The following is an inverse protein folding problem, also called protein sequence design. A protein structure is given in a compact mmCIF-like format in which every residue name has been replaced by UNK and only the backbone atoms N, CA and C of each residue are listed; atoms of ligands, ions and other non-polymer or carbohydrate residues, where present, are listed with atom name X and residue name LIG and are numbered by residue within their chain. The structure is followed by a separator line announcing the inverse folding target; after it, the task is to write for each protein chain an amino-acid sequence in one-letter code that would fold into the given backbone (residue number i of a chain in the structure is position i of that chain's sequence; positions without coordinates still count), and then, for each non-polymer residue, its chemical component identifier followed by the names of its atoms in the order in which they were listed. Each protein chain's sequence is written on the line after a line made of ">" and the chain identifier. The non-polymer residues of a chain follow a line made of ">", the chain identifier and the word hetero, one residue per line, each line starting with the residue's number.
data_IF_259536402843
#
_entry.id   IF_259536402843
#
_cell.length_a   1.000
_cell.length_b   1.000
_cell.length_c   1.000
_cell.angle_alpha   90.00
_cell.angle_beta   90.00
_cell.angle_gamma   90.00
#
_symmetry.space_group_name_H-M   'P 1'
#
loop_
_entity.id
_entity.type
_entity.pdbx_description
1 polymer ?
#
# COMPACT_ATOMS: atom_id res chain seq x y z
N UNK A 1 15.35 55.25 27.88
CA UNK A 1 15.28 55.60 26.34
C UNK A 1 16.22 54.60 26.13
N UNK A 2 14.97 53.02 25.58
CA UNK A 2 15.17 51.86 24.72
C UNK A 2 15.32 52.31 22.96
N UNK A 3 15.41 52.21 22.17
CA UNK A 3 15.78 52.20 21.05
C UNK A 3 14.53 51.01 20.16
N UNK A 4 14.12 50.58 19.77
CA UNK A 4 13.35 49.74 19.16
C UNK A 4 14.23 48.97 17.77
N UNK A 5 14.40 47.83 17.83
CA UNK A 5 15.31 46.77 17.06
C UNK A 5 14.58 46.70 15.72
N UNK A 6 15.03 47.36 14.71
CA UNK A 6 15.04 47.08 13.49
C UNK A 6 14.99 45.90 12.38
N UNK A 7 15.57 44.55 13.25
CA UNK A 7 16.22 43.47 12.63
C UNK A 7 14.29 42.76 12.21
N UNK A 8 13.31 43.01 13.13
CA UNK A 8 12.49 41.96 13.25
C UNK A 8 11.85 42.08 11.17
N UNK A 9 11.37 43.13 11.34
CA UNK A 9 10.79 43.40 9.60
C UNK A 9 11.53 42.74 8.15
N UNK A 10 13.10 43.04 8.50
CA UNK A 10 13.91 42.70 7.22
C UNK A 10 13.72 40.87 7.26
N UNK A 11 13.90 40.25 8.19
CA UNK A 11 13.59 38.76 7.87
C UNK A 11 12.04 38.25 8.00
N UNK A 12 11.18 39.05 8.09
CA UNK A 12 9.97 38.10 7.51
C UNK A 12 9.69 38.65 6.23
N UNK A 13 10.38 39.91 5.67
CA UNK A 13 9.73 40.25 4.27
C UNK A 13 11.01 38.96 3.16
N UNK A 14 12.55 38.82 3.85
CA UNK A 14 12.80 37.69 3.26
C UNK A 14 12.42 36.27 2.86
N UNK A 15 11.51 35.89 4.26
CA UNK A 15 10.93 34.63 4.39
C UNK A 15 9.56 34.44 3.38
N UNK A 16 8.86 35.71 3.32
CA UNK A 16 8.00 36.05 2.15
C UNK A 16 8.22 35.61 1.26
N UNK A 17 8.95 36.65 0.30
CA UNK A 17 9.91 36.51 -0.81
C UNK A 17 10.60 35.16 -1.20
N UNK A 18 11.48 34.78 -0.25
CA UNK A 18 11.62 33.69 -0.60
C UNK A 18 10.63 32.48 -0.80
N UNK A 19 9.52 32.43 -0.11
CA UNK A 19 8.28 31.94 -0.04
C UNK A 19 7.14 31.86 -1.32
N UNK A 20 6.93 32.69 -1.80
CA UNK A 20 6.33 33.52 -3.16
C UNK A 20 7.50 33.05 -4.19
N UNK A 21 8.61 33.02 -4.44
CA UNK A 21 9.29 32.40 -5.62
C UNK A 21 9.56 30.73 -5.62
N UNK A 22 9.77 30.37 -4.30
CA UNK A 22 9.29 28.62 -4.31
C UNK A 22 7.89 28.57 -5.00
N UNK A 23 6.82 29.40 -4.50
CA UNK A 23 5.20 28.69 -5.06
C UNK A 23 5.48 29.23 -6.53
N UNK A 24 5.93 30.04 -6.94
CA UNK A 24 6.03 31.08 -8.48
C UNK A 24 7.00 29.27 -9.09
N UNK A 25 7.95 29.16 -8.51
CA UNK A 25 9.21 27.91 -9.33
C UNK A 25 8.10 26.84 -9.33
N UNK A 26 7.58 26.51 -8.42
CA UNK A 26 6.94 25.36 -8.18
C UNK A 26 5.74 25.45 -9.54
N UNK A 27 4.73 26.33 -9.13
CA UNK A 27 3.22 26.48 -10.25
C UNK A 27 4.39 26.74 -11.75
N UNK A 28 5.87 26.89 -11.55
CA UNK A 28 6.02 27.30 -13.57
C UNK A 28 6.39 25.54 -13.92
N UNK A 29 6.77 25.24 -12.62
CA UNK A 29 7.75 23.74 -13.29
C UNK A 29 5.84 22.85 -13.56
N UNK A 30 5.00 23.11 -12.49
CA UNK A 30 3.62 22.51 -12.94
C UNK A 30 3.00 22.99 -14.21
N UNK A 31 3.24 24.30 -14.67
CA UNK A 31 2.43 24.61 -15.80
C UNK A 31 3.42 24.19 -17.39
N UNK A 32 4.45 23.16 -17.13
CA UNK A 32 5.15 22.68 -18.08
C UNK A 32 4.56 21.50 -19.10
N UNK A 33 3.26 22.09 -19.53
CA UNK A 33 2.51 20.93 -20.39
C UNK A 33 3.78 20.44 -21.69
N UNK A 34 3.80 19.63 -21.63
CA UNK A 34 4.69 18.77 -22.70
C UNK A 34 5.70 17.28 -22.35
N UNK A 35 5.07 16.63 -23.12
CA UNK A 35 5.70 15.00 -22.82
C UNK A 35 7.32 14.99 -22.93
N UNK A 36 7.85 16.04 -22.80
CA UNK A 36 9.27 16.37 -22.53
C UNK A 36 9.60 17.32 -22.03
N UNK A 37 8.61 17.58 -20.77
CA UNK A 37 9.01 18.49 -19.82
C UNK A 37 9.61 17.97 -18.78
N UNK A 38 10.73 19.30 -17.47
CA UNK A 38 11.02 18.93 -16.98
C UNK A 38 10.51 17.77 -15.91
N UNK A 39 9.16 17.96 -15.61
CA UNK A 39 8.50 17.25 -15.23
C UNK A 39 7.97 15.90 -15.64
N UNK A 40 8.39 15.47 -16.38
CA UNK A 40 8.58 13.52 -17.42
C UNK A 40 9.47 13.00 -16.59
N UNK A 41 10.50 13.48 -15.97
CA UNK A 41 11.32 12.82 -15.29
C UNK A 41 11.12 12.40 -13.92
N UNK A 42 10.24 12.86 -13.81
CA UNK A 42 9.71 12.52 -12.41
C UNK A 42 8.37 11.63 -12.30
N UNK A 43 8.22 11.13 -13.52
CA UNK A 43 7.08 10.58 -14.20
C UNK A 43 7.58 8.64 -14.28
N UNK A 44 6.93 7.73 -14.24
CA UNK A 44 7.34 6.52 -14.41
C UNK A 44 6.80 6.52 -16.07
N UNK A 45 7.27 6.11 -17.01
CA UNK A 45 6.58 6.36 -18.83
C UNK A 45 6.50 4.47 -18.79
N UNK A 46 5.38 4.68 -19.81
CA UNK A 46 5.39 3.38 -19.80
C UNK A 46 5.59 2.10 -20.34
N UNK A 47 6.47 3.12 -21.57
CA UNK A 47 6.35 1.68 -22.86
C UNK A 47 7.73 0.35 -22.86
N UNK A 48 7.98 -0.12 -21.15
CA UNK A 48 8.74 -0.80 -21.15
C UNK A 48 9.23 -1.92 -20.20
N UNK A 49 8.05 -1.08 -19.55
CA UNK A 49 8.08 -1.86 -17.59
C UNK A 49 6.89 -2.21 -17.12
N UNK A 50 5.60 -2.10 -18.05
CA UNK A 50 4.13 -2.75 -17.21
C UNK A 50 4.24 -4.10 -17.84
N UNK A 51 5.07 -4.91 -17.49
CA UNK A 51 4.51 -6.79 -17.69
C UNK A 51 3.13 -6.73 -16.26
N UNK A 52 2.16 -7.67 -16.90
CA UNK A 52 1.14 -7.95 -15.59
C UNK A 52 2.03 -8.97 -15.06
N UNK A 53 2.27 -8.63 -13.67
CA UNK A 53 2.36 -9.41 -12.98
C UNK A 53 1.48 -9.84 -12.14
N UNK A 54 0.88 -10.87 -12.51
CA UNK A 54 -0.77 -11.16 -11.17
C UNK A 54 0.04 -12.17 -10.49
N UNK A 55 0.06 -12.21 -8.78
CA UNK A 55 0.54 -12.82 -8.14
C UNK A 55 -0.50 -14.37 -8.25
N UNK A 56 1.08 -15.58 -8.18
CA UNK A 56 0.55 -16.73 -8.41
C UNK A 56 -0.90 -17.31 -7.24
N UNK A 57 -1.72 -17.51 -8.15
CA UNK A 57 -3.14 -18.57 -7.26
C UNK A 57 -2.73 -19.21 -6.25
N UNK A 58 -1.39 -19.93 -6.08
CA UNK A 58 -1.41 -20.90 -4.72
C UNK A 58 -0.78 -20.02 -3.64
N UNK A 59 -0.25 -18.92 -4.05
CA UNK A 59 -0.11 -17.22 -2.93
C UNK A 59 -0.90 -17.85 -1.87
N UNK A 60 -2.14 -17.66 -2.28
CA UNK A 60 -3.82 -17.24 -1.47
C UNK A 60 -3.80 -18.53 -0.48
N UNK A 61 -3.32 -19.94 -1.45
CA UNK A 61 -3.24 -21.45 -0.45
C UNK A 61 -2.34 -21.29 0.69
N UNK A 62 -0.95 -20.72 0.62
CA UNK A 62 -0.01 -20.69 1.10
C UNK A 62 0.09 -19.53 2.22
N UNK A 63 -0.19 -18.40 2.42
CA UNK A 63 -0.73 -17.19 3.30
C UNK A 63 -1.81 -16.47 3.52
N UNK A 64 -2.44 -16.89 4.28
CA UNK A 64 -3.74 -16.72 5.12
C UNK A 64 -4.09 -15.30 5.26
N UNK A 65 -2.83 -14.39 5.74
CA UNK A 65 -3.20 -12.93 5.91
C UNK A 65 -2.20 -12.26 5.32
N UNK A 66 -2.53 -11.24 4.48
CA UNK A 66 -1.77 -10.31 3.87
C UNK A 66 -1.96 -9.17 3.60
N UNK A 67 -1.84 -8.13 3.48
CA UNK A 67 -1.76 -6.71 3.30
C UNK A 67 -0.87 -6.59 1.74
N UNK A 68 -2.35 -5.52 0.90
CA UNK A 68 -1.37 -4.94 -0.19
C UNK A 68 -1.66 -3.66 -0.55
N UNK A 69 -0.66 -2.87 -0.28
CA UNK A 69 -0.72 -1.55 0.00
C UNK A 69 -0.15 -1.42 -1.94
N UNK A 70 -1.39 -0.74 -2.05
CA UNK A 70 -0.81 -0.75 -3.96
C UNK A 70 -1.02 1.57 -4.09
N UNK A 71 0.26 1.74 -5.16
CA UNK A 71 0.17 2.90 -5.61
C UNK A 71 -0.66 2.79 -6.99
N UNK A 72 -1.37 3.65 -7.28
CA UNK A 72 -2.58 3.75 -8.44
C UNK A 72 -2.21 5.29 -9.30
N UNK A 73 -2.15 4.65 -10.70
CA UNK A 73 -1.63 5.86 -11.48
C UNK A 73 -2.82 7.16 -11.68
N UNK A 74 -2.69 7.82 -12.27
CA UNK A 74 -3.84 8.70 -12.91
C UNK A 74 -4.73 8.30 -13.87
N UNK A 75 -6.28 8.71 -12.99
CA UNK A 75 -7.38 8.23 -13.76
C UNK A 75 -7.55 9.24 -15.31
N UNK A 76 -7.47 8.48 -15.99
CA UNK A 76 -8.13 9.26 -17.59
C UNK A 76 -9.21 8.92 -18.12
N UNK A 77 -10.28 9.37 -17.91
CA UNK A 77 -11.44 9.22 -18.61
C UNK A 77 -11.85 9.96 -20.04
N UNK A 78 -11.98 8.48 -21.00
CA UNK A 78 -12.48 9.52 -22.09
C UNK A 78 -13.57 10.52 -22.38
N UNK A 79 -14.16 10.45 -21.48
CA UNK A 79 -15.26 11.63 -21.63
C UNK A 79 -15.32 12.44 -20.87
N UNK A 80 -14.38 12.47 -20.04
CA UNK A 80 -13.96 13.78 -18.66
C UNK A 80 -13.13 13.92 -18.40
N UNK A 81 -12.06 13.51 -19.52
CA UNK A 81 -10.23 13.90 -19.33
C UNK A 81 -9.21 13.57 -17.92
N UNK A 82 -8.81 13.74 -17.22
CA UNK A 82 -7.28 13.45 -16.93
C UNK A 82 -7.85 13.81 -14.84
N UNK A 83 -7.82 13.16 -14.06
CA UNK A 83 -7.59 13.21 -13.13
C UNK A 83 -6.76 13.69 -12.14
N UNK A 84 -6.36 13.64 -10.89
CA UNK A 84 -5.20 14.12 -10.37
C UNK A 84 -4.19 13.56 -10.94
N UNK A 85 -3.20 14.06 -10.84
CA UNK A 85 -1.60 13.71 -11.09
C UNK A 85 -0.81 12.73 -10.08
N UNK A 86 -1.16 13.14 -8.87
CA UNK A 86 -0.39 12.50 -7.49
C UNK A 86 -1.03 10.94 -7.56
N UNK A 87 -2.24 10.56 -8.43
CA UNK A 87 -2.01 9.29 -8.14
C UNK A 87 -3.39 8.76 -7.18
N UNK A 88 -3.81 7.72 -6.61
CA UNK A 88 -4.23 7.26 -5.42
C UNK A 88 -3.27 6.33 -4.83
N UNK A 89 -3.79 5.98 -3.12
CA UNK A 89 -3.24 4.91 -2.10
C UNK A 89 -4.06 4.24 -1.79
N UNK A 90 -4.02 2.77 -2.26
CA UNK A 90 -5.25 1.91 -1.57
C UNK A 90 -4.77 0.77 -1.08
N UNK A 91 -5.18 -0.24 -0.56
CA UNK A 91 -4.46 -1.16 0.83
C UNK A 91 -5.75 -2.31 0.42
N UNK A 92 -5.33 -4.13 -0.21
CA UNK A 92 -6.18 -5.06 0.04
C UNK A 92 -5.32 -5.42 1.57
N UNK A 93 -6.54 -6.09 2.42
CA UNK A 93 -6.44 -7.01 3.47
C UNK A 93 -7.10 -8.18 3.50
N UNK A 94 -6.17 -9.44 3.09
CA UNK A 94 -6.60 -10.38 3.38
C UNK A 94 -7.14 -10.96 4.83
N UNK A 95 -7.87 -11.42 4.89
CA UNK A 95 -8.43 -12.12 6.07
C UNK A 95 -9.17 -10.55 7.34
N UNK A 96 -9.23 -9.36 6.78
CA UNK A 96 -10.33 -8.58 7.25
C UNK A 96 -11.32 -8.33 6.15
N UNK A 97 -12.38 -8.43 6.42
CA UNK A 97 -13.78 -8.26 5.90
C UNK A 97 -14.55 -7.11 6.60
N UNK A 98 -15.16 -6.87 5.30
CA UNK A 98 -16.43 -5.49 5.71
C UNK A 98 -16.80 -5.87 6.51
N UNK A 99 -18.12 -5.01 8.07
CA UNK A 99 -18.76 -5.40 8.55
C UNK A 99 -19.88 -4.69 7.87
N UNK A 100 -20.59 -5.84 7.47
CA UNK A 100 -22.41 -5.60 7.25
C UNK A 100 -23.27 -5.04 7.85
N UNK A 101 -23.29 -5.23 9.40
CA UNK A 101 -23.95 -4.98 10.73
C UNK A 101 -23.37 -3.67 11.02
N UNK A 102 -22.47 -3.24 10.91
CA UNK A 102 -22.08 -1.28 11.16
C UNK A 102 -22.65 -0.74 10.56
N UNK A 103 -22.99 0.23 11.50
CA UNK A 103 -23.70 1.14 10.65
C UNK A 103 -22.79 2.64 10.07
N UNK A 104 -21.67 2.50 9.89
CA UNK A 104 -20.46 3.10 9.02
C UNK A 104 -19.53 1.84 9.19
N UNK A 105 -19.10 1.96 7.89
CA UNK A 105 -17.93 1.45 6.92
C UNK A 105 -16.73 1.00 8.34
N UNK A 106 -16.71 -0.20 8.68
CA UNK A 106 -16.33 -1.05 9.55
C UNK A 106 -15.72 -2.15 9.34
N UNK A 107 -14.47 -2.46 9.67
CA UNK A 107 -13.77 -4.18 9.20
C UNK A 107 -14.17 -5.16 10.67
N UNK A 108 -14.36 -6.72 10.36
CA UNK A 108 -14.42 -7.16 10.97
C UNK A 108 -13.07 -8.47 10.71
N UNK A 109 -12.42 -9.89 11.47
CA UNK A 109 -12.33 -10.82 11.09
C UNK A 109 -13.27 -11.32 9.72
N UNK A 110 -12.56 -11.77 9.11
CA UNK A 110 -13.22 -12.92 7.79
C UNK A 110 -13.70 -13.92 8.83
N UNK A 111 -14.90 -14.15 8.23
CA UNK A 111 -15.55 -15.43 9.00
C UNK A 111 -15.09 -16.64 8.89
N UNK A 112 -14.49 -17.06 7.27
CA UNK A 112 -13.17 -17.99 7.44
C UNK A 112 -12.15 -17.53 6.41
N UNK A 113 -10.80 -18.28 6.00
CA UNK A 113 -9.87 -17.69 5.47
C UNK A 113 -10.57 -18.06 3.58
N UNK A 114 -10.99 -17.06 2.98
CA UNK A 114 -11.43 -17.52 1.70
C UNK A 114 -9.88 -17.30 0.79
N UNK A 115 -10.07 -18.80 -0.59
CA UNK A 115 -9.03 -18.40 -1.35
C UNK A 115 -9.23 -17.89 -2.63
N UNK A 116 -11.01 -18.07 -2.90
CA UNK A 116 -11.19 -17.86 -4.53
C UNK A 116 -11.32 -15.83 -4.45
N UNK A 117 -11.05 -15.89 -5.67
CA UNK A 117 -11.37 -14.34 -5.35
C UNK A 117 -12.16 -12.99 -5.74
N UNK A 118 -13.10 -14.15 -6.18
CA UNK A 118 -14.92 -13.41 -6.11
C UNK A 118 -15.76 -13.78 -4.88
N UNK A 119 -14.89 -14.24 -3.55
CA UNK A 119 -15.30 -14.90 -2.58
C UNK A 119 -15.52 -13.28 -1.51
N UNK A 120 -16.48 -12.82 -0.89
CA UNK A 120 -16.09 -11.73 0.07
C UNK A 120 -15.67 -11.85 0.94
N UNK A 121 -15.44 -13.14 1.87
CA UNK A 121 -14.93 -13.49 2.79
C UNK A 121 -12.86 -13.18 2.27
N UNK A 122 -12.69 -13.45 1.38
CA UNK A 122 -11.35 -13.43 0.84
C UNK A 122 -10.84 -11.96 1.17
N UNK A 123 -11.30 -11.12 1.89
CA UNK A 123 -11.01 -10.00 2.28
C UNK A 123 -11.47 -8.12 1.81
N UNK A 124 -11.05 -7.16 1.82
CA UNK A 124 -11.16 -6.07 2.01
C UNK A 124 -10.33 -5.14 1.16
N UNK A 125 -10.58 -4.46 0.23
CA UNK A 125 -9.90 -3.23 -0.26
C UNK A 125 -10.59 -2.07 0.33
N UNK A 126 -9.73 -1.32 1.16
CA UNK A 126 -9.76 0.06 1.43
C UNK A 126 -9.47 0.73 0.31
N UNK A 127 -9.94 2.06 0.84
CA UNK A 127 -9.76 3.36 0.26
C UNK A 127 -10.39 4.21 0.58
N UNK A 128 -9.30 5.70 0.78
CA UNK A 128 -10.03 6.75 1.63
C UNK A 128 -10.30 8.05 0.59
N UNK A 129 -11.29 8.28 0.82
CA UNK A 129 -12.29 8.91 -0.01
C UNK A 129 -11.93 10.64 0.42
N UNK A 130 -11.13 11.40 -0.48
CA UNK A 130 -11.72 12.81 -0.36
C UNK A 130 -12.54 13.70 -0.10
N UNK A 131 -14.06 13.55 -0.16
CA UNK A 131 -14.93 13.93 -0.24
C UNK A 131 -16.22 13.55 0.92
N UNK A 132 -15.17 11.94 1.76
CA UNK A 132 -16.26 11.97 2.84
C UNK A 132 -16.31 12.94 4.15
N UNK A 133 -17.26 12.90 4.72
CA UNK A 133 -17.33 13.94 5.72
C UNK A 133 -17.62 13.01 7.00
N UNK A 134 -18.20 12.06 7.19
CA UNK A 134 -18.13 11.55 8.81
C UNK A 134 -17.36 9.96 8.58
N UNK A 135 -16.21 10.14 7.40
CA UNK A 135 -15.74 8.75 7.93
C UNK A 135 -14.04 8.85 6.74
N UNK A 136 -13.33 8.73 7.60
CA UNK A 136 -12.28 8.70 7.00
C UNK A 136 -11.75 7.92 5.20
N UNK A 137 -12.41 6.68 5.43
CA UNK A 137 -12.38 5.41 4.44
C UNK A 137 -13.32 4.29 4.20
N UNK A 138 -13.84 3.74 3.01
CA UNK A 138 -14.84 2.81 3.09
C UNK A 138 -13.73 1.13 2.26
N UNK A 139 -14.89 0.20 2.76
CA UNK A 139 -14.28 -1.10 2.80
C UNK A 139 -15.02 -1.68 1.25
N UNK A 140 -14.32 -2.20 0.18
CA UNK A 140 -14.92 -3.11 -1.16
C UNK A 140 -14.64 -4.62 -0.56
N UNK A 141 -15.71 -5.52 -0.66
CA UNK A 141 -15.89 -6.64 -0.05
C UNK A 141 -15.15 -7.53 -1.50
N UNK A 142 -14.17 -8.19 -1.33
CA UNK A 142 -13.98 -9.25 -1.93
C UNK A 142 -12.48 -8.78 -2.98
N UNK A 143 -12.24 -9.46 -3.20
CA UNK A 143 -10.59 -9.36 -4.37
C UNK A 143 -11.02 -8.67 -5.70
N UNK A 144 -12.31 -9.25 -6.15
CA UNK A 144 -12.92 -9.16 -7.25
C UNK A 144 -13.27 -7.92 -8.19
N UNK A 145 -14.04 -7.79 -6.71
CA UNK A 145 -14.78 -6.48 -6.98
C UNK A 145 -13.59 -5.31 -6.89
N UNK A 146 -13.05 -4.94 -5.64
CA UNK A 146 -12.00 -3.96 -5.60
C UNK A 146 -11.36 -4.16 -6.99
N UNK A 147 -10.33 -4.84 -7.04
CA UNK A 147 -9.47 -4.83 -8.58
C UNK A 147 -9.91 -4.98 -9.90
N UNK A 148 -10.50 -5.75 -10.23
CA UNK A 148 -11.08 -6.29 -10.96
C UNK A 148 -12.59 -5.26 -11.58
N UNK A 149 -13.56 -5.17 -10.85
CA UNK A 149 -14.63 -4.72 -10.90
C UNK A 149 -15.66 -6.17 -11.70
N UNK A 150 -15.30 -6.99 -11.06
CA UNK A 150 -15.99 -8.28 -11.70
C UNK A 150 -15.94 -8.99 -13.25
N UNK A 151 -14.97 -7.82 -13.80
CA UNK A 151 -14.34 -8.37 -15.12
C UNK A 151 -13.79 -9.84 -15.11
N UNK A 152 -13.52 -10.23 -16.16
CA UNK A 152 -13.02 -11.39 -16.54
C UNK A 152 -11.83 -11.45 -17.65
N UNK A 153 -10.42 -11.77 -17.19
CA UNK A 153 -9.44 -11.78 -18.34
C UNK A 153 -10.00 -11.36 -19.67
N UNK A 154 -9.37 -10.40 -20.40
CA UNK A 154 -9.85 -10.14 -21.56
C UNK A 154 -10.78 -9.50 -22.13
N UNK A 155 -12.07 -9.73 -21.32
CA UNK A 155 -13.52 -8.76 -21.11
C UNK A 155 -13.24 -7.70 -21.79
N UNK A 156 -14.40 -7.16 -22.66
CA UNK A 156 -14.22 -5.62 -22.60
C UNK A 156 -15.19 -5.25 -21.67
N UNK A 157 -14.63 -3.80 -21.22
CA UNK A 157 -15.26 -3.38 -20.28
C UNK A 157 -16.44 -2.26 -20.85
N UNK A 158 -17.59 -2.34 -21.09
CA UNK A 158 -18.59 -1.76 -22.11
C UNK A 158 -19.03 -1.28 -20.83
N UNK A 159 -20.31 0.11 -21.28
CA UNK A 159 -21.31 0.68 -20.42
C UNK A 159 -21.79 -0.35 -19.67
N UNK A 160 -22.68 -1.37 -19.86
CA UNK A 160 -23.18 -1.70 -19.45
C UNK A 160 -22.61 -2.42 -18.07
N UNK A 161 -21.60 -3.36 -18.40
CA UNK A 161 -20.63 -3.96 -17.42
C UNK A 161 -20.07 -2.69 -16.35
N UNK A 162 -19.85 -1.60 -16.76
CA UNK A 162 -19.38 -0.62 -16.11
C UNK A 162 -20.61 -0.04 -14.74
N UNK A 163 -22.18 0.28 -15.34
CA UNK A 163 -23.53 0.66 -14.71
C UNK A 163 -23.78 -0.79 -13.88
N UNK A 164 -23.83 -2.20 -14.38
CA UNK A 164 -23.65 -3.17 -13.34
C UNK A 164 -22.73 -3.49 -11.99
N UNK A 165 -21.37 -2.88 -12.11
CA UNK A 165 -20.65 -2.86 -11.16
C UNK A 165 -20.62 -1.76 -10.03
N UNK A 166 -21.20 -1.07 -10.48
CA UNK A 166 -21.88 0.10 -9.90
C UNK A 166 -23.10 0.18 -8.93
N UNK A 167 -23.62 -0.67 -9.77
CA UNK A 167 -25.10 -0.99 -8.95
C UNK A 167 -24.98 -1.95 -7.75
N UNK A 168 -23.61 -3.14 -8.04
CA UNK A 168 -23.50 -4.20 -7.22
C UNK A 168 -22.72 -3.56 -6.05
N UNK A 169 -21.92 -2.65 -6.41
CA UNK A 169 -20.93 -1.78 -5.34
C UNK A 169 -22.57 -1.09 -4.63
N UNK A 170 -23.32 -0.41 -4.96
CA UNK A 170 -24.19 -0.23 -4.16
C UNK A 170 -25.03 -1.18 -3.08
N UNK A 171 -25.43 -2.16 -3.91
CA UNK A 171 -26.31 -3.46 -3.21
C UNK A 171 -25.07 -4.19 -2.19
N UNK A 172 -24.05 -3.88 -1.78
CA UNK A 172 -22.98 -4.49 -1.26
C UNK A 172 -22.61 -2.90 -0.41
N UNK A 173 -23.61 -2.36 -0.35
CA UNK A 173 -23.21 -0.72 0.50
C UNK A 173 -21.77 -0.33 0.56
N UNK A 174 -20.93 -0.52 -0.08
CA UNK A 174 -19.73 0.04 -0.29
C UNK A 174 -19.60 1.56 0.53
N UNK A 175 -20.59 2.47 0.59
CA UNK A 175 -21.05 3.58 1.28
C UNK A 175 -21.92 3.77 2.29
N UNK A 176 -22.23 2.55 2.75
CA UNK A 176 -23.34 2.48 3.58
C UNK A 176 -22.92 3.60 5.17
N UNK A 177 -23.59 4.47 5.53
CA UNK A 177 -23.43 5.61 6.45
C UNK A 177 -22.57 6.64 6.30
N UNK A 178 -21.89 6.38 5.05
CA UNK A 178 -21.13 7.88 4.51
C UNK A 178 -21.99 8.85 4.19
N UNK A 179 -21.27 9.98 4.72
CA UNK A 179 -21.84 11.28 4.38
C UNK A 179 -20.72 11.91 3.82
N UNK A 180 -21.78 12.82 2.80
CA UNK A 180 -20.54 13.62 1.80
C UNK A 180 -20.55 14.60 1.90
N UNK A 181 -19.31 15.24 1.72
CA UNK A 181 -18.81 16.74 1.64
C UNK A 181 -19.37 17.69 0.06
N UNK A 182 -19.35 18.55 0.10
CA UNK A 182 -19.69 19.52 -1.17
C UNK A 182 -18.73 19.50 -2.18
N UNK A 183 -19.08 18.49 -3.48
CA UNK A 183 -17.86 18.48 -4.40
C UNK A 183 -18.11 19.20 -5.58
N UNK A 184 -17.51 19.63 -6.40
CA UNK A 184 -17.39 20.53 -7.55
C UNK A 184 -18.26 20.30 -8.59
N UNK A 185 -18.47 18.67 -8.50
CA UNK A 185 -19.30 18.30 -9.47
C UNK A 185 -20.56 18.04 -9.26
N UNK A 186 -21.13 18.88 -8.17
CA UNK A 186 -22.02 18.96 -7.26
C UNK A 186 -23.45 19.35 -8.24
N UNK A 187 -23.03 20.09 -9.00
CA UNK A 187 -23.62 20.81 -9.73
C UNK A 187 -24.79 20.12 -10.44
N UNK A 188 -24.41 18.60 -11.05
CA UNK A 188 -25.81 17.57 -11.62
C UNK A 188 -26.18 16.37 -10.14
N UNK A 189 -25.72 15.15 -10.82
CA UNK A 189 -26.60 14.34 -9.64
C UNK A 189 -25.60 14.42 -8.30
N UNK A 190 -26.37 14.69 -7.34
CA UNK A 190 -25.88 14.64 -5.81
C UNK A 190 -26.49 13.76 -5.24
N UNK A 191 -26.97 12.54 -5.66
CA UNK A 191 -27.33 11.30 -5.04
C UNK A 191 -25.72 10.64 -5.04
N UNK A 192 -26.05 9.45 -4.37
CA UNK A 192 -24.81 8.61 -4.02
C UNK A 192 -24.47 7.95 -4.93
N UNK A 193 -25.43 7.14 -5.61
CA UNK A 193 -25.02 6.60 -7.49
C UNK A 193 -24.24 8.14 -8.08
N UNK A 194 -24.63 8.87 -8.25
CA UNK A 194 -23.84 10.21 -9.24
C UNK A 194 -22.49 10.70 -8.58
N UNK A 195 -22.33 10.59 -7.26
CA UNK A 195 -20.98 10.37 -6.69
C UNK A 195 -20.24 9.38 -7.01
N UNK A 196 -20.47 8.32 -6.93
CA UNK A 196 -20.22 6.87 -7.04
C UNK A 196 -19.58 6.37 -8.74
N UNK A 197 -20.63 7.02 -9.29
CA UNK A 197 -20.33 7.35 -10.71
C UNK A 197 -19.58 8.15 -11.71
N UNK A 198 -19.04 9.11 -10.68
CA UNK A 198 -17.78 10.27 -11.13
C UNK A 198 -16.68 9.89 -10.23
N UNK A 199 -16.74 9.72 -9.12
CA UNK A 199 -15.35 9.79 -8.43
C UNK A 199 -15.14 8.36 -7.85
N UNK A 200 -15.82 7.45 -7.78
CA UNK A 200 -15.62 6.25 -6.67
C UNK A 200 -15.01 4.95 -7.61
N UNK A 201 -15.76 4.66 -8.88
CA UNK A 201 -15.45 3.95 -9.61
C UNK A 201 -14.49 4.20 -10.56
N UNK A 202 -13.30 3.38 -10.36
CA UNK A 202 -11.88 2.85 -10.36
C UNK A 202 -11.17 3.90 -9.82
N UNK A 203 -11.90 4.47 -8.88
CA UNK A 203 -10.81 5.15 -7.74
C UNK A 203 -10.48 3.96 -6.40
N UNK A 204 -11.88 3.75 -5.77
CA UNK A 204 -12.34 3.06 -5.04
C UNK A 204 -12.33 1.83 -4.66
N UNK A 205 -13.05 1.52 -6.22
CA UNK A 205 -13.20 0.07 -6.14
C UNK A 205 -13.02 -0.39 -7.85
N UNK A 206 -13.28 -1.46 -8.09
CA UNK A 206 -12.89 -1.61 -10.27
C UNK A 206 -11.52 -0.84 -10.40
N UNK A 207 -10.35 -0.49 -9.64
CA UNK A 207 -9.31 0.12 -9.74
C UNK A 207 -8.79 -0.55 -11.32
N UNK A 208 -8.65 -1.07 -11.68
CA UNK A 208 -8.42 -1.73 -13.30
C UNK A 208 -9.01 -0.72 -14.44
N UNK A 209 -10.61 -0.84 -14.15
CA UNK A 209 -11.71 0.44 -15.00
C UNK A 209 -10.61 1.48 -15.86
N UNK A 210 -9.88 1.93 -14.71
CA UNK A 210 -9.26 3.57 -15.14
C UNK A 210 -7.77 3.66 -14.56
N UNK A 211 -7.44 2.50 -13.48
CA UNK A 211 -5.66 2.97 -12.93
C UNK A 211 -4.97 1.57 -12.98
N UNK A 212 -3.64 1.48 -13.51
CA UNK A 212 -2.57 0.60 -13.14
C UNK A 212 -2.56 0.85 -11.80
N UNK A 213 -2.55 -0.28 -11.06
CA UNK A 213 -2.11 -0.09 -9.92
C UNK A 213 -0.76 -1.20 -9.76
N UNK A 214 0.56 -0.82 -8.53
CA UNK A 214 1.51 -1.16 -8.41
C UNK A 214 1.58 -1.57 -6.92
N UNK A 215 1.57 -2.91 -6.27
CA UNK A 215 1.54 -3.15 -4.71
C UNK A 215 2.66 -3.76 -4.49
N UNK A 216 3.10 -3.53 -3.10
CA UNK A 216 3.76 -4.28 -2.43
C UNK A 216 3.05 -5.54 -1.56
N UNK A 217 2.87 -6.55 -1.37
CA UNK A 217 2.00 -7.31 -1.06
C UNK A 217 2.82 -8.47 0.67
N UNK A 218 2.80 -8.26 1.72
CA UNK A 218 3.84 -8.70 2.41
C UNK A 218 2.61 -9.46 3.24
N UNK A 219 2.70 -10.93 3.87
CA UNK A 219 2.21 -11.55 4.49
C UNK A 219 2.77 -11.16 6.14
N UNK A 220 1.18 -11.13 7.01
CA UNK A 220 1.47 -10.75 8.39
C UNK A 220 0.73 -11.89 9.16
N UNK A 221 1.30 -11.87 10.81
CA UNK A 221 0.70 -12.50 11.42
C UNK A 221 -1.04 -12.26 12.03
N UNK A 222 -1.61 -12.93 12.57
CA UNK A 222 -3.11 -12.90 12.81
C UNK A 222 -3.17 -11.87 13.84
N UNK A 223 -2.34 -11.36 15.04
CA UNK A 223 -2.01 -10.66 16.08
C UNK A 223 -1.81 -9.41 15.28
N UNK A 224 -1.06 -9.34 13.85
CA UNK A 224 -0.50 -7.59 13.35
C UNK A 224 -2.15 -7.42 12.55
N UNK A 225 -2.74 -8.40 11.88
CA UNK A 225 -4.00 -7.85 11.47
C UNK A 225 -5.19 -8.02 12.30
N UNK A 226 -4.93 -8.08 13.66
CA UNK A 226 -6.12 -7.18 14.53
C UNK A 226 -5.64 -5.86 14.96
N UNK A 227 -4.83 -5.57 15.16
CA UNK A 227 -3.77 -4.15 15.05
C UNK A 227 -4.53 -3.13 13.69
N UNK A 228 -3.98 -3.68 12.59
CA UNK A 228 -4.33 -2.88 11.44
C UNK A 228 -6.17 -2.77 11.08
N UNK A 229 -7.39 -3.52 11.56
CA UNK A 229 -8.41 -3.76 11.52
C UNK A 229 -8.62 -2.31 13.11
N UNK A 230 -8.50 -2.52 13.94
CA UNK A 230 -9.04 -1.65 15.49
C UNK A 230 -8.41 -0.53 14.72
N UNK A 231 -6.79 -0.32 14.16
CA UNK A 231 -6.97 1.52 14.24
C UNK A 231 -7.65 1.88 13.09
N UNK A 232 -7.92 1.10 12.01
CA UNK A 232 -8.95 1.55 10.70
C UNK A 232 -10.12 1.81 11.33
N UNK A 233 -10.88 0.94 12.03
CA UNK A 233 -12.00 1.13 12.78
C UNK A 233 -12.13 2.41 13.93
N UNK A 234 -11.11 2.46 14.70
CA UNK A 234 -10.98 3.57 15.77
C UNK A 234 -11.16 4.88 14.77
N UNK A 235 -10.44 5.08 13.28
CA UNK A 235 -10.09 5.73 12.65
C UNK A 235 -11.60 6.89 12.46
N UNK A 236 -12.33 5.72 11.71
CA UNK A 236 -13.47 5.82 11.13
C UNK A 236 -14.30 6.19 12.28
N UNK A 237 -14.43 5.88 13.32
CA UNK A 237 -15.01 6.16 14.69
C UNK A 237 -15.19 7.34 15.33
N UNK A 238 -13.82 7.82 15.45
CA UNK A 238 -13.40 9.29 15.69
C UNK A 238 -14.46 10.52 15.09
N UNK A 239 -14.15 9.68 13.35
CA UNK A 239 -15.34 10.71 12.65
C UNK A 239 -16.64 10.87 12.61
N UNK A 240 -17.01 9.21 12.53
CA UNK A 240 -18.48 9.31 12.99
C UNK A 240 -19.33 8.94 14.29
N UNK A 241 -18.49 9.10 15.47
CA UNK A 241 -18.97 9.70 16.60
C UNK A 241 -18.86 11.48 16.77
N UNK A 242 -19.04 12.30 15.82
CA UNK A 242 -18.69 13.30 15.83
C UNK A 242 -17.61 14.04 16.45
N UNK A 243 -16.29 13.43 16.98
CA UNK A 243 -15.24 14.29 17.61
C UNK A 243 -14.50 14.62 16.81
N UNK A 244 -14.37 15.15 15.26
CA UNK A 244 -14.23 15.68 13.95
C UNK A 244 -15.10 15.27 12.71
N UNK A 245 -14.93 16.40 12.18
CA UNK A 245 -15.19 16.79 10.67
C UNK A 245 -14.08 15.92 9.99
N UNK A 246 -14.29 15.02 8.85
CA UNK A 246 -13.30 14.48 8.14
C UNK A 246 -12.50 15.59 7.08
N UNK A 247 -11.70 16.32 7.31
CA UNK A 247 -11.18 17.22 6.45
C UNK A 247 -9.82 16.93 5.65
N UNK A 248 -10.32 16.23 4.24
CA UNK A 248 -8.99 15.71 3.50
C UNK A 248 -8.20 16.65 3.23
N UNK A 249 -6.67 16.45 3.15
CA UNK A 249 -5.22 17.49 2.98
C UNK A 249 -4.34 16.47 2.53
N UNK A 250 -4.20 17.27 1.40
CA UNK A 250 -2.98 16.87 0.66
C UNK A 250 -1.56 16.76 1.08
N UNK A 251 -1.54 17.05 2.29
CA UNK A 251 -0.44 17.50 3.21
C UNK A 251 -0.65 16.66 4.65
N UNK A 252 -1.72 16.23 4.84
CA UNK A 252 -1.98 15.22 6.38
C UNK A 252 -3.63 14.91 6.14
N UNK A 253 -3.34 13.49 6.51
CA UNK A 253 -4.21 12.82 6.77
C UNK A 253 -5.51 12.46 5.54
N UNK A 254 -4.25 12.05 4.29
CA UNK A 254 -4.69 11.64 3.20
C UNK A 254 -4.61 10.06 3.33
N UNK A 255 -5.15 9.35 2.19
CA UNK A 255 -5.01 8.03 1.78
C UNK A 255 -3.62 7.47 2.44
N UNK A 256 -2.06 8.19 2.17
CA UNK A 256 -1.09 7.68 2.15
C UNK A 256 -0.65 7.54 3.98
N UNK A 257 -1.58 8.80 4.72
CA UNK A 257 -1.16 8.59 5.61
C UNK A 257 -1.74 7.60 6.86
N UNK A 258 -3.70 7.42 6.26
CA UNK A 258 -3.88 6.45 6.96
C UNK A 258 -3.58 5.03 6.54
N UNK A 259 -2.78 4.78 5.05
CA UNK A 259 -2.70 2.91 5.39
C UNK A 259 -1.76 2.92 5.64
N UNK A 260 -0.50 3.83 5.78
CA UNK A 260 0.57 3.89 6.32
C UNK A 260 0.35 3.54 7.99
N UNK A 261 -0.27 4.69 8.78
CA UNK A 261 -0.91 4.65 9.93
C UNK A 261 -1.41 3.37 10.41
N UNK A 262 -2.16 2.60 9.46
CA UNK A 262 -2.64 1.22 9.50
C UNK A 262 -1.66 0.15 10.03
N UNK A 263 -0.58 0.42 8.84
CA UNK A 263 0.41 -0.51 9.02
C UNK A 263 1.56 -0.17 10.67
N UNK A 264 1.66 0.87 10.55
CA UNK A 264 2.28 1.51 11.83
C UNK A 264 2.15 1.12 13.23
N UNK A 265 0.64 0.64 13.72
CA UNK A 265 -0.04 0.01 14.12
C UNK A 265 0.36 -1.56 14.79
N UNK A 266 0.81 -1.54 13.84
CA UNK A 266 0.98 -3.56 13.34
C UNK A 266 2.62 -3.37 13.43
N UNK A 267 3.14 -2.18 14.10
CA UNK A 267 4.93 -2.19 14.13
C UNK A 267 5.68 -2.50 12.64
N UNK A 268 4.67 -2.41 11.87
CA UNK A 268 5.51 -2.48 10.53
C UNK A 268 6.58 -0.79 10.21
N UNK A 269 5.65 -0.12 10.46
CA UNK A 269 6.45 1.65 10.13
C UNK A 269 6.00 2.21 11.59
N UNK A 270 7.07 3.53 11.81
CA UNK A 270 6.54 4.79 12.52
C UNK A 270 5.54 5.58 11.53
N UNK A 271 4.63 5.72 12.47
CA UNK A 271 3.35 6.57 12.54
C UNK A 271 3.83 7.97 11.60
N UNK A 272 2.87 8.38 10.56
CA UNK A 272 2.95 9.84 10.10
C UNK A 272 2.14 10.77 11.22
N UNK A 273 2.46 11.91 11.80
CA UNK A 273 2.01 12.82 11.71
C UNK A 273 0.53 13.14 10.98
N UNK A 274 -0.73 13.40 11.41
CA UNK A 274 -1.86 13.99 10.77
C UNK A 274 -2.31 15.18 11.23
N UNK A 275 -1.81 15.85 12.52
CA UNK A 275 -1.83 16.88 12.79
C UNK A 275 -1.33 18.21 12.63
N UNK A 276 -0.32 18.22 12.16
CA UNK A 276 1.15 18.88 12.07
C UNK A 276 2.14 18.62 10.93
N UNK A 277 1.88 19.84 10.04
CA UNK A 277 2.83 20.02 8.73
C UNK A 277 3.74 20.42 9.18
N UNK A 278 4.44 19.92 9.23
CA UNK A 278 6.49 20.60 9.44
C UNK A 278 6.95 21.43 8.35
N UNK A 279 7.81 21.97 7.94
CA UNK A 279 8.19 22.17 6.82
C UNK A 279 9.07 21.52 6.06
N UNK A 280 9.48 20.67 7.01
CA UNK A 280 9.96 19.23 6.60
C UNK A 280 9.15 18.11 5.69
N UNK A 281 7.79 18.29 5.59
CA UNK A 281 7.35 17.60 5.23
C UNK A 281 7.08 17.83 4.42
N UNK A 282 7.28 18.89 3.53
CA UNK A 282 7.20 19.07 1.83
C UNK A 282 7.96 18.42 0.87
N UNK A 283 9.21 17.93 1.76
CA UNK A 283 9.92 17.43 0.98
C UNK A 283 9.89 15.80 1.51
N UNK A 284 9.37 15.20 2.30
CA UNK A 284 8.20 13.73 2.60
C UNK A 284 6.87 13.59 2.30
N UNK A 285 6.85 14.61 0.73
CA UNK A 285 5.11 14.45 0.44
C UNK A 285 5.08 13.00 0.34
N UNK A 286 3.86 12.48 1.05
CA UNK A 286 3.06 11.09 1.28
C UNK A 286 2.79 10.68 -0.06
N UNK A 287 3.94 10.66 -0.90
CA UNK A 287 3.70 10.59 -2.52
C UNK A 287 2.93 8.31 -2.88
N UNK A 288 1.65 7.99 -2.95
CA UNK A 288 1.95 6.80 -3.25
C UNK A 288 2.47 5.79 -3.32
N UNK A 289 3.05 6.26 -5.18
CA UNK A 289 3.92 5.33 -5.11
C UNK A 289 5.40 4.97 -4.72
N UNK A 290 5.86 6.41 -3.61
CA UNK A 290 7.20 6.30 -2.96
C UNK A 290 7.06 5.00 -1.42
N UNK A 291 5.19 5.18 -1.10
CA UNK A 291 4.91 4.11 -0.09
C UNK A 291 4.97 3.00 -0.30
N UNK A 292 4.35 2.43 -1.88
CA UNK A 292 4.85 0.90 -2.43
C UNK A 292 6.16 0.79 -2.42
N UNK A 293 7.29 1.42 -2.79
CA UNK A 293 8.67 1.33 -3.26
C UNK A 293 8.93 1.04 -1.35
N UNK A 294 8.38 1.56 -0.40
CA UNK A 294 9.41 1.36 0.65
C UNK A 294 8.69 0.25 1.32
N UNK A 295 7.57 -0.15 1.18
CA UNK A 295 6.95 -1.39 1.81
C UNK A 295 7.90 -2.36 0.98
N UNK A 296 7.62 -2.36 -0.29
CA UNK A 296 8.40 -3.21 -1.20
C UNK A 296 10.07 -3.35 -1.18
N UNK A 297 10.55 -2.45 -0.76
CA UNK A 297 11.96 -2.83 -0.12
C UNK A 297 12.51 -3.26 1.24
N UNK A 298 11.27 -2.62 2.00
CA UNK A 298 10.71 -3.35 3.70
C UNK A 298 11.03 -4.77 3.46
N UNK A 299 10.02 -5.06 2.72
CA UNK A 299 10.11 -6.79 2.37
C UNK A 299 10.70 -7.44 1.93
N UNK A 300 11.11 -6.67 0.73
CA UNK A 300 12.62 -7.82 0.15
C UNK A 300 13.98 -7.88 0.80
N UNK A 301 13.94 -7.09 1.95
CA UNK A 301 15.47 -6.43 2.33
C UNK A 301 16.41 -5.70 1.39
N UNK A 302 15.53 -5.22 0.41
CA UNK A 302 17.12 -4.31 -0.24
C UNK A 302 17.08 -2.79 0.37
N UNK A 303 16.16 -2.65 1.10
CA UNK A 303 16.06 -1.30 1.85
C UNK A 303 17.10 -1.09 3.20
N UNK A 304 18.48 -2.56 2.89
CA UNK A 304 19.33 -2.30 3.46
C UNK A 304 19.61 -3.20 5.08
N UNK A 305 18.56 -3.87 5.01
CA UNK A 305 17.89 -4.93 6.39
C UNK A 305 19.28 -5.86 5.95
N UNK A 306 19.51 -6.68 6.93
CA UNK A 306 20.85 -8.15 6.76
C UNK A 306 20.08 -8.59 7.33
N UNK A 307 19.10 -9.48 7.07
CA UNK A 307 18.35 -10.59 7.34
C UNK A 307 19.40 -11.56 8.40
N UNK A 308 21.03 -11.88 7.93
CA UNK A 308 21.64 -12.20 9.15
C UNK A 308 22.06 -11.77 10.23
N UNK A 309 21.97 -10.80 10.15
CA UNK A 309 22.55 -9.54 11.38
C UNK A 309 21.30 -9.79 12.55
N UNK A 310 21.36 -10.50 13.42
CA UNK A 310 20.16 -10.11 14.70
C UNK A 310 20.43 -9.31 15.54
N UNK A 311 21.88 -8.91 15.32
CA UNK A 311 21.88 -7.11 16.39
C UNK A 311 21.46 -6.56 15.88
N UNK A 312 20.79 -6.11 14.00
CA UNK A 312 20.47 -4.95 14.01
C UNK A 312 19.43 -4.98 14.40
N UNK A 313 17.81 -5.87 14.72
CA UNK A 313 17.73 -6.66 15.46
C UNK A 313 17.19 -5.37 16.75
N UNK A 314 18.00 -5.64 17.31
CA UNK A 314 17.97 -4.53 18.27
C UNK A 314 18.69 -3.48 18.42
N UNK A 315 19.02 -3.16 17.60
CA UNK A 315 19.14 -1.67 17.58
C UNK A 315 18.44 -0.68 17.11
N UNK A 316 16.79 -0.97 16.88
CA UNK A 316 16.43 -0.62 15.72
C UNK A 316 14.69 -0.76 16.41
N UNK A 317 14.02 0.08 17.05
CA UNK A 317 12.39 -0.14 17.86
C UNK A 317 11.85 -0.77 17.20
N UNK A 318 11.37 -0.64 16.29
CA UNK A 318 10.30 -1.03 15.25
C UNK A 318 10.62 -2.55 14.88
N UNK A 319 12.40 -2.95 14.37
CA UNK A 319 12.25 -4.59 13.74
C UNK A 319 12.27 -4.94 15.18
N UNK A 320 12.75 -4.86 16.41
CA UNK A 320 12.26 -5.71 17.59
C UNK A 320 11.04 -5.67 18.34
N UNK A 321 10.48 -4.19 18.51
CA UNK A 321 8.95 -4.71 19.20
C UNK A 321 8.12 -5.72 18.19
N UNK A 322 8.16 -5.42 16.84
CA UNK A 322 7.50 -6.47 16.00
C UNK A 322 7.81 -7.82 16.07
N UNK A 323 9.52 -7.53 16.34
CA UNK A 323 9.80 -9.35 16.37
C UNK A 323 9.55 -10.14 17.65
N UNK A 324 9.59 -9.16 18.44
CA UNK A 324 8.71 -9.73 20.14
C UNK A 324 7.49 -9.65 20.70
N UNK A 325 6.89 -9.17 19.37
CA UNK A 325 4.95 -8.81 20.08
C UNK A 325 4.55 -9.89 19.24
N UNK A 326 4.96 -9.77 18.00
CA UNK A 326 4.38 -10.46 16.55
C UNK A 326 5.28 -11.61 16.16
N UNK A 327 6.51 -11.98 16.53
CA UNK A 327 7.08 -13.03 16.39
C UNK A 327 7.37 -12.73 14.78
N UNK A 328 7.99 -11.78 14.26
CA UNK A 328 7.32 -11.35 13.10
C UNK A 328 8.94 -10.06 12.37
N UNK A 329 9.32 -10.54 11.52
CA UNK A 329 9.92 -9.33 10.48
C UNK A 329 9.55 -8.89 9.40
N UNK A 330 10.32 -7.77 8.89
CA UNK A 330 9.46 -7.24 7.63
C UNK A 330 9.96 -8.24 6.40
N UNK A 331 11.49 -8.41 6.40
CA UNK A 331 11.80 -8.84 5.57
C UNK A 331 12.26 -10.76 5.82
N UNK A 332 10.89 -11.19 4.75
CA UNK A 332 10.72 -12.50 5.23
C UNK A 332 9.88 -13.44 3.70
N UNK A 333 9.91 -14.31 3.96
CA UNK A 333 8.99 -15.28 2.17
C UNK A 333 7.43 -14.38 2.37
N UNK A 334 7.34 -14.66 0.71
CA UNK A 334 6.24 -14.65 0.74
C UNK A 334 5.91 -12.71 0.22
N UNK A 335 6.99 -11.99 0.73
CA UNK A 335 7.30 -10.60 0.42
C UNK A 335 7.00 -10.32 -1.39
N UNK A 336 6.03 -9.86 -2.00
CA UNK A 336 6.41 -10.01 -3.11
C UNK A 336 5.56 -8.23 -3.95
N UNK A 337 6.03 -8.52 -5.20
CA UNK A 337 5.57 -7.08 -5.58
C UNK A 337 4.94 -7.46 -7.20
N UNK A 338 3.86 -6.39 -7.60
CA UNK A 338 2.66 -7.31 -8.05
C UNK A 338 2.72 -5.59 -9.06
N UNK A 339 2.08 -6.04 -10.40
CA UNK A 339 1.68 -4.87 -11.36
C UNK A 339 0.10 -5.59 -12.28
N UNK A 340 -0.62 -4.26 -11.54
CA UNK A 340 -2.14 -4.95 -12.32
C UNK A 340 -2.55 -3.59 -13.16
N UNK A 341 -1.95 -3.96 -14.60
CA UNK A 341 -2.50 -3.03 -15.50
C UNK A 341 -4.14 -2.42 -15.61
N UNK A 342 -4.21 -1.53 -16.26
CA UNK A 342 -5.75 -0.84 -16.43
C UNK A 342 -6.29 -2.53 -17.70
N UNK A 343 -7.29 -2.67 -17.15
CA UNK A 343 -7.93 -3.77 -18.08
C UNK A 343 -8.58 -2.99 -19.29
N UNK A 344 -7.63 -4.38 -20.55
CA UNK A 344 -8.30 -3.73 -21.76
C UNK A 344 -8.58 -5.13 -22.24
N UNK A 345 -9.41 -5.32 -23.35
CA UNK A 345 -10.15 -4.01 -23.88
C UNK A 345 -11.12 -2.93 -23.19
N UNK A 346 -11.02 -1.37 -23.51
CA UNK A 346 -11.46 -0.42 -22.70
C UNK A 346 -12.27 0.68 -22.95
N UNK A 347 -13.81 0.51 -23.08
CA UNK A 347 -14.41 1.46 -23.97
C UNK A 347 -14.71 2.90 -23.07
N UNK A 348 -14.76 2.67 -22.27
CA UNK A 348 -14.82 4.10 -21.13
C UNK A 348 -13.95 4.77 -20.22
N UNK A 349 -12.58 4.35 -20.27
CA UNK A 349 -11.20 5.05 -19.99
C UNK A 349 -10.14 4.76 -20.79
N UNK A 350 -9.54 6.35 -20.77
CA UNK A 350 -7.92 5.82 -21.61
C UNK A 350 -7.07 5.24 -20.78
N UNK A 351 -6.54 3.94 -21.45
CA UNK A 351 -5.32 3.27 -20.63
C UNK A 351 -4.34 3.55 -20.78
N UNK A 352 -4.20 5.21 -20.82
CA UNK A 352 -2.78 5.51 -21.17
C UNK A 352 -2.28 5.92 -19.31
N UNK A 353 -0.85 5.02 -19.52
CA UNK A 353 -0.49 5.20 -17.76
C UNK A 353 0.29 6.66 -17.77
N UNK A 354 0.30 7.08 -16.56
CA UNK A 354 0.76 8.10 -15.64
C UNK A 354 0.91 7.91 -14.32
N UNK A 355 1.98 7.73 -13.76
CA UNK A 355 2.42 7.54 -12.26
C UNK A 355 3.46 8.32 -11.71
N UNK A 356 2.44 9.35 -11.00
CA UNK A 356 3.76 10.19 -10.38
C UNK A 356 4.68 9.78 -9.39
N UNK A 357 6.33 9.83 -9.37
CA UNK A 357 7.03 9.82 -8.50
C UNK A 357 7.70 10.60 -7.72
N UNK A 358 7.84 10.94 -6.46
CA UNK A 358 8.18 12.17 -5.95
C UNK A 358 9.87 11.63 -5.61
N UNK A 359 10.65 11.88 -6.77
CA UNK A 359 12.02 11.61 -6.82
C UNK A 359 12.65 12.97 -6.16
N UNK A 360 13.78 13.06 -5.50
CA UNK A 360 14.59 14.02 -4.99
C UNK A 360 15.42 14.57 -6.28
N UNK A 361 15.88 15.49 -6.51
CA UNK A 361 16.65 16.06 -7.79
C UNK A 361 18.21 15.06 -7.40
N UNK A 362 18.38 14.84 -6.46
CA UNK A 362 19.58 14.06 -5.97
C UNK A 362 19.89 12.72 -5.62
N UNK A 363 17.82 12.50 -6.08
CA UNK A 363 18.15 10.52 -5.66
C UNK A 363 17.32 10.14 -6.92
N UNK A 364 17.48 9.49 -7.70
CA UNK A 364 16.89 8.85 -8.82
C UNK A 364 16.37 7.68 -8.03
N UNK A 365 16.98 7.12 -6.88
CA UNK A 365 16.75 5.59 -6.50
C UNK A 365 15.60 5.03 -6.52
N UNK A 366 14.47 5.87 -6.25
CA UNK A 366 13.23 5.14 -5.98
C UNK A 366 12.41 4.61 -7.15
N UNK A 367 12.37 5.44 -8.68
CA UNK A 367 11.90 4.84 -9.74
C UNK A 367 13.01 3.30 -9.92
N UNK A 368 14.45 3.69 -9.71
CA UNK A 368 15.13 2.57 -10.10
C UNK A 368 15.12 2.02 -9.70
N UNK A 369 14.88 1.46 -8.30
CA UNK A 369 14.80 0.61 -7.37
C UNK A 369 12.93 -0.19 -8.00
N UNK A 370 11.88 0.63 -7.94
CA UNK A 370 10.89 -0.16 -8.51
C UNK A 370 11.33 -1.10 -9.60
N UNK A 371 11.76 -0.40 -10.55
CA UNK A 371 12.04 -1.22 -11.92
C UNK A 371 12.77 -2.73 -11.71
N UNK A 372 14.31 -2.10 -10.72
CA UNK A 372 14.84 -3.30 -10.36
C UNK A 372 14.00 -4.81 -9.44
N UNK A 373 12.83 -4.31 -8.53
CA UNK A 373 12.14 -5.20 -8.01
C UNK A 373 11.20 -5.88 -8.76
N UNK A 374 10.44 -4.59 -9.47
CA UNK A 374 9.38 -5.86 -10.72
C UNK A 374 10.39 -6.97 -11.84
N UNK A 375 11.58 -6.06 -12.07
CA UNK A 375 12.64 -6.64 -13.00
C UNK A 375 12.90 -8.33 -12.39
N UNK A 376 13.32 -8.44 -11.11
CA UNK A 376 13.62 -9.27 -10.21
C UNK A 376 12.89 -10.72 -10.01
N UNK A 377 12.94 -11.90 -10.46
CA UNK A 377 11.87 -13.17 -10.49
C UNK A 377 11.97 -13.32 -8.64
N UNK A 378 13.09 -13.18 -7.73
CA UNK A 378 12.49 -13.48 -6.74
C UNK A 378 11.53 -12.39 -5.45
N UNK A 379 11.70 -11.73 -6.32
CA UNK A 379 9.87 -10.86 -6.04
C UNK A 379 9.02 -10.59 -7.02
N UNK A 380 8.64 -10.84 -7.63
CA UNK A 380 7.57 -11.27 -8.92
C UNK A 380 7.17 -12.41 -8.61
N UNK A 381 7.57 -13.69 -8.54
CA UNK A 381 7.50 -14.94 -8.69
C UNK A 381 7.32 -15.73 -7.39
N UNK A 382 6.46 -16.30 -7.03
CA UNK A 382 6.51 -17.15 -5.83
C UNK A 382 7.57 -18.07 -5.25
N UNK A 383 7.93 -19.17 -6.14
CA UNK A 383 8.72 -20.25 -6.30
C UNK A 383 10.29 -19.64 -5.84
N UNK A 384 10.76 -18.78 -6.78
CA UNK A 384 11.96 -18.14 -6.49
C UNK A 384 12.16 -17.60 -5.44
N UNK A 385 11.05 -16.78 -4.72
CA UNK A 385 10.52 -16.39 -3.50
C UNK A 385 11.03 -16.88 -2.52
N UNK A 386 10.20 -18.10 -2.60
CA UNK A 386 10.27 -19.25 -1.71
C UNK A 386 11.53 -20.12 -1.26
N UNK A 387 12.35 -19.73 -2.74
CA UNK A 387 14.16 -20.61 -3.05
C UNK A 387 14.89 -19.36 -2.49
N UNK A 388 14.40 -18.43 -2.57
CA UNK A 388 15.52 -17.22 -1.78
C UNK A 388 15.70 -17.56 -0.76
N UNK A 389 14.55 -17.68 0.19
CA UNK A 389 14.62 -17.11 1.21
C UNK A 389 15.05 -18.64 2.24
N UNK A 390 14.82 -19.89 1.36
CA UNK A 390 14.87 -21.31 1.78
C UNK A 390 16.83 -21.19 1.97
N UNK A 391 17.66 -21.05 0.93
CA UNK A 391 18.77 -20.18 1.06
C UNK A 391 19.34 -19.70 1.70
N UNK A 392 18.81 -18.47 2.29
CA UNK A 392 19.65 -17.36 2.70
C UNK A 392 19.02 -18.12 4.46
N UNK A 393 18.00 -18.56 5.09
CA UNK A 393 17.61 -19.11 6.20
C UNK A 393 19.16 -20.44 6.19
N UNK A 394 19.15 -21.72 5.07
CA UNK A 394 19.98 -22.36 5.57
C UNK A 394 21.35 -22.16 5.47
N UNK A 395 22.04 -20.82 4.53
CA UNK A 395 23.25 -19.99 5.10
C UNK A 395 23.41 -19.54 6.83
N UNK A 396 22.24 -19.19 6.62
CA UNK A 396 22.16 -18.26 8.58
C UNK A 396 22.82 -19.61 9.55
N UNK A 397 21.60 -20.66 9.56
CA UNK A 397 22.05 -21.32 10.10
C UNK A 397 23.07 -22.51 9.90
N UNK A 398 23.97 -21.92 8.79
CA UNK A 398 24.69 -22.95 8.60
C UNK A 398 25.98 -22.13 9.25
N UNK A 399 26.54 -20.91 9.03
CA UNK A 399 27.00 -19.81 9.63
C UNK A 399 26.69 -19.98 11.16
N UNK A 400 26.02 -20.80 12.07
CA UNK A 400 25.99 -20.62 13.81
C UNK A 400 26.99 -21.14 13.62
N UNK A 401 28.39 -20.82 14.61
CA UNK A 401 29.07 -21.71 15.20
C UNK A 401 28.69 -22.17 16.88
N UNK A 402 28.04 -23.35 16.80
CA UNK A 402 27.76 -23.95 17.91
C UNK A 402 28.38 -23.79 19.01
N UNK A 403 29.99 -23.91 18.86
CA UNK A 403 30.49 -24.38 19.92
C UNK A 403 30.92 -22.62 20.51
N UNK A 404 31.06 -21.71 19.62
CA UNK A 404 31.16 -20.38 20.26
C UNK A 404 30.02 -20.02 20.95
N UNK A 405 28.71 -20.19 20.87
CA UNK A 405 27.25 -20.38 21.57
C UNK A 405 27.34 -20.86 22.92
N UNK A 406 27.94 -22.08 22.64
CA UNK A 406 28.01 -22.93 23.69
C UNK A 406 29.34 -22.37 24.78
N UNK A 407 29.89 -21.66 24.49
CA UNK A 407 30.82 -20.93 25.68
C UNK A 407 30.72 -19.56 25.72
N UNK A 408 30.10 -18.56 24.93
CA UNK A 408 29.34 -17.40 25.60
C UNK A 408 28.17 -17.68 26.77
N UNK A 409 28.01 -19.01 26.82
CA UNK A 409 27.18 -19.27 28.08
C UNK A 409 27.98 -19.27 29.35
N UNK A 410 29.19 -19.20 28.82
CA UNK A 410 30.25 -19.55 29.83
C UNK A 410 30.55 -17.60 30.39
N UNK A 411 30.70 -17.26 29.09
CA UNK A 411 31.47 -15.59 29.14
C UNK A 411 30.24 -14.76 29.66
N UNK A 412 29.07 -14.84 29.22
CA UNK A 412 28.03 -13.98 30.27
C UNK A 412 27.78 -12.72 28.67
N UNK A 413 27.56 -13.08 27.81
CA UNK A 413 26.90 -12.62 26.73
C UNK A 413 25.65 -12.25 26.89
N UNK A 414 25.53 -10.60 26.69
CA UNK A 414 24.10 -10.06 26.82
C UNK A 414 22.99 -10.14 25.92
N UNK A 415 23.55 -10.87 24.81
CA UNK A 415 22.51 -10.70 24.17
C UNK A 415 22.14 -12.49 23.69
N UNK A 416 22.76 -13.08 24.57
CA UNK A 416 22.54 -14.87 24.44
C UNK A 416 20.63 -15.29 24.02
N UNK A 417 19.91 -14.55 25.30
CA UNK A 417 18.27 -15.13 24.81
C UNK A 417 17.78 -14.50 23.24
N UNK A 418 18.48 -13.17 22.86
CA UNK A 418 18.01 -13.03 21.58
C UNK A 418 18.67 -13.67 20.73
N UNK A 419 20.05 -13.72 20.77
CA UNK A 419 20.69 -14.63 19.36
C UNK A 419 19.62 -15.97 19.60
N UNK A 420 19.76 -17.11 20.48
CA UNK A 420 18.71 -17.70 20.90
C UNK A 420 17.40 -18.37 20.14
N UNK A 421 16.87 -17.08 20.67
CA UNK A 421 15.37 -16.64 19.72
C UNK A 421 15.27 -16.62 18.63
N UNK A 422 16.04 -15.47 17.67
CA UNK A 422 16.53 -15.40 16.66
C UNK A 422 16.81 -16.61 15.69
N UNK A 423 17.50 -17.50 16.21
CA UNK A 423 18.44 -18.40 15.30
C UNK A 423 16.67 -19.83 15.30
N UNK A 424 16.06 -19.69 16.58
CA UNK A 424 15.07 -20.34 16.53
C UNK A 424 14.17 -19.41 15.85
N UNK A 425 13.88 -18.87 15.87
CA UNK A 425 12.89 -18.06 14.54
C UNK A 425 13.23 -18.11 13.22
N UNK A 426 15.21 -18.32 12.46
CA UNK A 426 14.90 -18.76 11.63
C UNK A 426 14.93 -20.47 11.30
N UNK A 427 15.39 -21.09 11.92
CA UNK A 427 15.07 -22.49 11.55
C UNK A 427 13.33 -22.46 11.76
N UNK A 428 12.71 -22.07 12.04
CA UNK A 428 11.28 -22.23 12.06
C UNK A 428 10.75 -21.59 10.83
N UNK A 429 11.11 -20.54 10.45
CA UNK A 429 10.86 -20.34 8.48
C UNK A 429 11.35 -20.92 7.73
N UNK A 430 12.82 -21.41 8.20
CA UNK A 430 12.85 -22.43 7.29
C UNK A 430 12.10 -23.65 6.80
N UNK A 431 11.82 -24.12 8.24
CA UNK A 431 10.43 -25.35 8.30
C UNK A 431 9.59 -24.85 7.16
N UNK A 432 8.98 -23.74 7.66
CA UNK A 432 7.52 -23.43 6.64
C UNK A 432 8.10 -23.13 5.67
N UNK A 433 8.69 -22.70 5.06
CA UNK A 433 9.40 -22.36 3.50
C UNK A 433 9.74 -23.93 3.02
N UNK A 434 10.11 -24.72 3.47
CA UNK A 434 10.26 -26.39 3.28
C UNK A 434 9.19 -26.74 3.04
N UNK A 435 8.04 -26.44 4.06
CA UNK A 435 6.50 -27.10 3.57
C UNK A 435 5.87 -26.19 2.79
N UNK A 436 6.17 -24.97 2.36
CA UNK A 436 5.55 -24.41 1.58
C UNK A 436 5.67 -24.50 0.06
N UNK A 437 7.40 -24.70 -0.13
CA UNK A 437 7.54 -25.60 -1.52
C UNK A 437 7.59 -26.74 -1.78
N UNK A 438 7.49 -28.14 -0.53
CA UNK A 438 6.89 -29.16 -1.22
C UNK A 438 5.22 -28.88 -1.46
N UNK A 439 4.57 -27.82 -1.30
CA UNK A 439 3.25 -28.40 -1.27
C UNK A 439 2.70 -27.26 -2.97
N UNK A 440 3.97 -26.22 -3.64
CA UNK A 440 4.02 -25.18 -4.34
C UNK A 440 3.54 -25.88 -5.89
N UNK A 441 4.50 -27.27 -6.52
CA UNK A 441 3.99 -28.10 -7.26
C UNK A 441 2.39 -28.59 -7.82
N UNK A 442 1.63 -29.24 -5.98
CA UNK A 442 0.61 -29.52 -6.16
C UNK A 442 -0.47 -28.54 -6.59
N UNK A 443 -0.05 -27.27 -5.92
CA UNK A 443 -1.00 -25.96 -6.25
C UNK A 443 -0.82 -25.66 -7.98
N UNK A 444 0.11 -26.10 -8.13
CA UNK A 444 0.21 -25.16 -9.79
C UNK A 444 -0.32 -26.20 -10.82
N UNK A 445 0.14 -27.72 -10.23
CA UNK A 445 -1.15 -28.14 -11.03
C UNK A 445 -2.51 -28.25 -11.16
N UNK A 446 -2.46 -27.83 -10.07
CA UNK A 446 -4.23 -28.16 -9.51
C UNK A 446 -4.81 -26.51 -10.67
N UNK A 447 -4.37 -25.74 -10.72
CA UNK A 447 -4.54 -24.97 -11.57
C UNK A 447 -4.55 -24.50 -13.20
N UNK A 448 -3.92 -25.99 -13.43
CA UNK A 448 -3.65 -26.34 -14.62
C UNK A 448 -5.08 -27.00 -15.35
N UNK A 449 -5.81 -27.72 -14.16
CA UNK A 449 -6.96 -28.06 -14.78
C UNK A 449 -7.85 -27.90 -14.69
N UNK A 450 -7.88 -26.47 -13.83
CA UNK A 450 -9.40 -25.76 -14.01
C UNK A 450 -9.63 -24.79 -15.20
N UNK A 451 -8.12 -24.56 -16.11
CA UNK A 451 -8.40 -24.01 -17.42
C UNK A 451 -9.10 -24.96 -18.47
#
# INVERSE_FOLDING_TARGET
>A
MIRPCHHHRAWHHAVRTGLVVVLCALTTLLSGCGADGPLSRLMLKPDHIIQERVPDPAYDKLFPYYVELCATSQLTSKDKGAGGVAGHAVMYIKGACKDDDAPFPQLRRCRRIATEYDDPEHGAGISVGRWFRNVNWVAVPGYKLFYQGNLEPGQRLTREHWEATLQEAIDRGVFRGVELQDFPSATGDRSLRGFMAQHSIGTDFALQFARSSFCARMPITEPMLDEVIAFLNDKNTEYATGEADYNWSLFADNCVHTLRNALAAANIWSPLSVRQVKLLHLFQLAVPANEFVNLAQLGTGTGGEDIGDYRQIQREDLPRDAFYEFFWRPTQPGALVKTLPVHEPNDIYDTSFRLFTLQSPFRMGKTQAAIDLLSDPAYVDLGANLQLFHDRYAAILDGRDARADMLASVRGSRYRRVERLYYDYVAQQKAEVDAMLARLPTLEAAKMQDK
#
